data_IF_714614635097
#
_entry.id   IF_714614635097
#
_cell.length_a   1.000
_cell.length_b   1.000
_cell.length_c   1.000
_cell.angle_alpha   90.00
_cell.angle_beta   90.00
_cell.angle_gamma   90.00
#
_symmetry.space_group_name_H-M   'P 1'
#
loop_
_entity.id
_entity.type
_entity.pdbx_description
1 polymer ?
#
# COMPACT_ATOMS: atom_id res chain seq x y z
N UNK A 1 -14.43 -11.88 -3.18
CA UNK A 1 -14.11 -10.51 -3.91
C UNK A 1 -14.39 -10.75 -4.92
N UNK A 2 -15.44 -9.69 -5.49
CA UNK A 2 -15.65 -9.17 -6.90
C UNK A 2 -14.88 -8.70 -7.82
N UNK A 3 -14.05 -7.75 -7.34
CA UNK A 3 -13.48 -7.39 -8.40
C UNK A 3 -12.23 -6.56 -7.81
N UNK A 4 -11.01 -6.98 -8.48
CA UNK A 4 -9.52 -6.03 -8.06
C UNK A 4 -8.84 -5.17 -9.25
N UNK A 5 -8.31 -4.23 -8.79
CA UNK A 5 -7.87 -3.16 -9.47
C UNK A 5 -5.95 -3.00 -9.07
N UNK A 6 -5.21 -2.70 -9.40
CA UNK A 6 -3.68 -2.26 -9.20
C UNK A 6 -3.09 -1.69 -10.57
N UNK A 7 -3.05 -0.78 -10.06
CA UNK A 7 -2.17 0.99 -10.66
C UNK A 7 -1.33 1.11 -9.68
N UNK A 8 0.10 1.82 -10.50
CA UNK A 8 1.01 1.95 -9.65
C UNK A 8 0.87 3.60 -9.35
N UNK A 9 1.29 3.76 -8.08
CA UNK A 9 1.23 5.09 -7.16
C UNK A 9 1.36 6.08 -8.05
N UNK A 10 0.46 6.97 -8.38
CA UNK A 10 0.31 8.23 -8.91
C UNK A 10 1.56 9.47 -8.07
N UNK A 11 1.79 9.22 -7.20
CA UNK A 11 3.57 9.97 -6.27
C UNK A 11 4.38 9.40 -6.37
N UNK A 12 4.56 8.17 -7.46
CA UNK A 12 6.16 8.08 -7.73
C UNK A 12 7.01 8.50 -8.35
N UNK A 13 6.41 9.70 -9.54
CA UNK A 13 6.82 10.77 -9.91
C UNK A 13 7.84 11.66 -8.55
N UNK A 14 7.29 12.03 -7.62
CA UNK A 14 7.73 12.43 -6.19
C UNK A 14 8.11 11.87 -5.53
N UNK A 15 8.68 10.58 -5.77
CA UNK A 15 9.61 9.62 -4.95
C UNK A 15 9.28 8.01 -4.62
N UNK A 16 10.14 7.33 -4.80
CA UNK A 16 10.20 6.00 -5.03
C UNK A 16 9.60 5.65 -3.92
N UNK A 17 10.28 5.75 -2.79
CA UNK A 17 9.88 5.59 -1.13
C UNK A 17 9.51 6.73 -0.47
N UNK A 18 9.08 6.21 0.57
CA UNK A 18 8.23 6.90 1.22
C UNK A 18 8.79 8.31 2.17
N UNK A 19 10.47 8.18 2.23
CA UNK A 19 11.31 9.45 3.01
C UNK A 19 11.31 9.89 2.24
N UNK A 20 11.79 9.83 0.74
CA UNK A 20 11.83 10.97 -0.78
C UNK A 20 10.04 11.71 -0.48
N UNK A 21 9.24 10.83 -0.36
CA UNK A 21 7.65 12.15 -0.12
C UNK A 21 7.84 12.60 1.17
N UNK A 22 8.37 12.08 2.04
CA UNK A 22 8.44 12.90 4.01
C UNK A 22 9.67 14.15 3.47
N UNK A 23 10.41 14.42 2.47
CA UNK A 23 11.65 15.42 2.06
C UNK A 23 10.37 16.46 0.97
N UNK A 24 9.25 15.73 0.40
CA UNK A 24 8.86 16.74 -0.60
C UNK A 24 7.59 17.78 0.14
N UNK A 25 7.18 16.79 0.70
CA UNK A 25 6.35 17.48 2.24
C UNK A 25 6.99 18.60 2.93
N UNK A 26 8.37 18.59 3.18
CA UNK A 26 9.66 19.53 4.05
C UNK A 26 9.42 20.93 3.37
N UNK A 27 9.33 20.66 1.95
CA UNK A 27 9.91 21.12 0.95
C UNK A 27 8.08 22.20 0.60
N UNK A 28 7.19 22.07 1.02
CA UNK A 28 5.88 22.50 0.53
C UNK A 28 5.21 22.56 -0.18
N UNK A 29 5.33 20.68 -0.34
CA UNK A 29 4.66 19.97 -1.46
C UNK A 29 3.71 18.94 -1.25
N UNK A 30 3.47 18.99 0.18
CA UNK A 30 2.76 18.03 0.78
C UNK A 30 1.19 17.86 0.17
N UNK A 31 0.44 19.06 0.33
CA UNK A 31 -0.86 19.13 -0.68
C UNK A 31 -0.71 18.49 -2.10
N UNK A 32 0.33 18.60 -2.55
CA UNK A 32 -0.03 18.24 -4.16
C UNK A 32 -0.05 16.35 -4.49
N UNK A 33 0.91 15.76 -3.37
CA UNK A 33 1.34 14.45 -2.88
C UNK A 33 -0.27 14.11 -2.08
N UNK A 34 -1.50 14.44 -1.22
CA UNK A 34 -2.46 14.39 -0.77
C UNK A 34 -3.66 14.29 -2.21
N UNK A 35 -3.41 15.38 -3.22
CA UNK A 35 -4.64 15.49 -3.87
C UNK A 35 -4.16 14.36 -5.15
N UNK A 36 -2.79 14.43 -5.41
CA UNK A 36 -2.70 12.95 -6.18
C UNK A 36 -3.18 11.83 -5.43
N UNK A 37 -3.06 11.28 -4.67
CA UNK A 37 -3.24 9.66 -3.66
C UNK A 37 -4.67 9.76 -4.18
N UNK A 38 -5.74 11.29 -3.64
CA UNK A 38 -7.06 11.18 -3.15
C UNK A 38 -7.47 10.85 -4.86
N UNK A 39 -6.63 11.40 -5.50
CA UNK A 39 -7.66 11.59 -6.94
C UNK A 39 -7.41 10.51 -7.87
N UNK A 40 -6.64 9.65 -7.38
CA UNK A 40 -6.23 8.02 -7.67
C UNK A 40 -6.83 7.04 -7.53
N UNK A 41 -6.68 7.50 -6.03
CA UNK A 41 -8.20 5.78 -5.15
C UNK A 41 -9.22 6.43 -5.88
N UNK A 42 -9.67 7.96 -6.37
CA UNK A 42 -10.99 8.15 -6.33
C UNK A 42 -11.53 7.43 -8.11
N UNK A 43 -10.38 7.64 -8.46
CA UNK A 43 -10.24 7.28 -10.56
C UNK A 43 -10.35 5.63 -10.17
N UNK A 44 -9.92 4.90 -9.38
CA UNK A 44 -9.50 3.43 -9.37
C UNK A 44 -10.71 3.02 -9.24
N UNK A 45 -11.17 3.17 -7.91
CA UNK A 45 -13.09 3.12 -7.48
C UNK A 45 -14.16 3.60 -8.57
N UNK A 46 -14.01 4.32 -9.37
CA UNK A 46 -15.03 4.92 -10.35
C UNK A 46 -14.37 3.61 -11.28
N UNK A 47 -13.78 3.51 -12.29
CA UNK A 47 -13.06 2.33 -12.90
C UNK A 47 -13.94 1.05 -12.11
N UNK A 48 -14.23 0.57 -11.32
CA UNK A 48 -14.27 -0.68 -10.53
C UNK A 48 -15.86 -0.67 -10.51
N UNK A 49 -16.16 0.49 -10.31
CA UNK A 49 -17.76 0.17 -10.14
C UNK A 49 -18.33 0.71 -11.75
N UNK A 50 -17.29 1.39 -12.41
CA UNK A 50 -17.90 1.16 -14.35
C UNK A 50 -18.08 0.09 -14.48
N UNK A 51 -16.97 -0.64 -14.20
CA UNK A 51 -16.73 -2.38 -14.59
C UNK A 51 -17.95 -3.15 -14.63
N UNK A 52 -18.26 -2.97 -13.08
CA UNK A 52 -19.66 -3.93 -12.64
C UNK A 52 -20.84 -2.86 -12.84
N UNK A 53 -21.25 -1.78 -13.66
CA UNK A 53 -22.31 -1.70 -13.66
C UNK A 53 -23.41 -2.44 -14.41
N UNK A 54 -22.77 -3.38 -15.06
CA UNK A 54 -24.01 -4.58 -15.63
C UNK A 54 -24.57 -5.39 -15.16
N UNK A 55 -23.55 -5.50 -13.94
CA UNK A 55 -24.31 -6.61 -12.81
C UNK A 55 -25.06 -5.94 -11.36
N UNK A 56 -24.73 -4.84 -12.02
CA UNK A 56 -25.08 -3.75 -10.22
C UNK A 56 -26.12 -2.27 -10.40
N UNK A 57 -27.31 -2.25 -11.49
CA UNK A 57 -27.98 -0.97 -11.10
C UNK A 57 -27.64 -0.32 -10.49
N UNK A 58 -27.20 1.25 -10.59
CA UNK A 58 -27.17 2.27 -9.79
C UNK A 58 -26.15 2.19 -8.31
N UNK A 59 -25.13 1.28 -8.32
CA UNK A 59 -24.27 1.21 -6.68
C UNK A 59 -23.60 3.00 -6.78
N UNK A 60 -23.79 2.62 -5.84
CA UNK A 60 -22.54 4.17 -5.35
C UNK A 60 -21.81 3.65 -3.68
N UNK A 61 -20.37 3.34 -4.10
CA UNK A 61 -20.14 2.67 -2.92
C UNK A 61 -20.50 3.43 -1.16
N UNK A 62 -20.90 2.61 0.00
CA UNK A 62 -21.67 2.97 0.79
C UNK A 62 -20.00 3.20 1.73
N UNK A 63 -18.97 2.45 1.74
CA UNK A 63 -18.07 2.42 2.78
C UNK A 63 -16.69 1.88 2.31
N UNK A 64 -15.56 2.60 2.43
CA UNK A 64 -14.49 2.30 2.12
C UNK A 64 -13.41 2.06 3.02
N UNK A 65 -12.69 1.23 3.28
CA UNK A 65 -11.54 0.75 3.81
C UNK A 65 -10.40 1.50 3.57
N UNK A 66 -9.43 2.18 4.08
CA UNK A 66 -8.42 2.56 3.76
C UNK A 66 -7.29 1.55 4.55
N UNK A 67 -6.03 0.88 3.82
CA UNK A 67 -5.05 0.57 4.80
C UNK A 67 -3.84 0.99 3.90
N UNK A 68 -2.51 0.84 4.64
CA UNK A 68 -1.46 1.86 3.91
C UNK A 68 -0.57 1.93 4.97
N UNK A 69 0.77 1.74 4.57
CA UNK A 69 2.07 2.65 5.34
C UNK A 69 1.59 3.95 6.20
N UNK A 70 2.37 4.29 7.15
CA UNK A 70 1.54 5.26 8.24
C UNK A 70 2.26 6.51 7.70
N UNK A 71 3.59 6.58 6.57
CA UNK A 71 3.47 7.61 5.62
C UNK A 71 1.92 8.02 4.62
N UNK A 72 1.31 7.15 3.97
CA UNK A 72 0.93 6.40 3.18
C UNK A 72 -0.68 7.37 3.30
N UNK A 73 -1.06 7.03 4.94
CA UNK A 73 -2.49 7.17 5.43
C UNK A 73 -2.34 8.43 6.25
N UNK A 74 -0.84 9.05 6.96
CA UNK A 74 -0.88 10.74 6.94
C UNK A 74 -1.43 11.32 5.86
N UNK A 75 -0.73 11.09 5.00
CA UNK A 75 -0.74 12.08 3.27
C UNK A 75 -2.64 12.34 3.09
N UNK A 76 -3.15 10.91 2.80
CA UNK A 76 -4.40 10.86 2.84
C UNK A 76 -5.21 11.43 3.66
N UNK A 77 -5.12 11.04 4.76
CA UNK A 77 -5.54 12.21 6.20
C UNK A 77 -5.07 13.73 5.68
N UNK A 78 -4.09 14.10 5.10
CA UNK A 78 -3.60 15.14 5.30
C UNK A 78 -3.17 15.53 7.09
N UNK A 79 -2.48 14.74 7.62
CA UNK A 79 -2.09 14.81 8.79
C UNK A 79 -0.72 14.78 8.78
N UNK A 80 -0.06 15.59 9.56
CA UNK A 80 1.25 16.45 9.88
C UNK A 80 2.02 14.88 10.10
N UNK A 81 3.49 15.17 9.34
CA UNK A 81 4.05 13.63 9.15
C UNK A 81 5.33 14.21 9.28
N UNK A 82 5.84 15.39 10.57
CA UNK A 82 7.13 15.82 10.95
C UNK A 82 7.39 14.77 12.05
N UNK A 83 6.69 14.35 12.56
CA UNK A 83 6.94 13.20 13.91
C UNK A 83 7.55 11.70 12.97
N UNK A 84 6.89 11.84 12.11
CA UNK A 84 7.49 10.79 10.92
C UNK A 84 9.41 10.88 10.52
N UNK A 85 9.55 11.93 10.95
CA UNK A 85 11.00 12.60 10.05
C UNK A 85 12.38 12.23 10.93
N UNK A 86 12.01 11.67 11.99
CA UNK A 86 13.03 11.62 13.08
C UNK A 86 12.66 11.27 14.18
N UNK A 87 13.73 10.65 15.37
CA UNK A 87 13.51 10.17 16.58
C UNK A 87 13.10 10.92 17.57
N UNK A 88 12.68 10.94 18.65
CA UNK A 88 11.59 9.87 18.76
C UNK A 88 10.31 10.35 17.74
N UNK A 89 10.34 8.70 16.95
CA UNK A 89 9.46 8.37 15.99
C UNK A 89 8.03 8.29 16.52
N UNK A 90 6.92 9.69 16.07
CA UNK A 90 5.44 9.55 16.24
C UNK A 90 4.71 9.64 15.33
N UNK A 91 3.57 8.95 15.37
CA UNK A 91 2.02 9.35 14.32
C UNK A 91 1.55 10.51 14.92
N UNK A 92 0.96 11.27 14.16
CA UNK A 92 0.10 12.45 14.27
C UNK A 92 -1.15 12.02 14.48
N UNK A 93 -1.79 10.43 14.45
CA UNK A 93 -3.39 9.98 15.11
C UNK A 93 -2.70 8.28 15.33
N UNK A 94 -3.75 8.25 16.72
CA UNK A 94 -4.33 6.92 16.65
C UNK A 94 -5.52 5.95 16.98
N UNK A 95 -5.53 5.15 16.72
CA UNK A 95 -7.21 4.79 16.06
C UNK A 95 -7.43 4.57 14.31
N UNK A 96 -8.75 4.43 14.45
CA UNK A 96 -9.73 4.30 13.19
C UNK A 96 -9.64 6.14 12.74
N UNK A 97 -9.68 6.91 12.06
CA UNK A 97 -10.19 7.55 11.57
C UNK A 97 -10.62 7.55 10.37
N UNK A 98 -12.54 8.42 10.77
CA UNK A 98 -13.63 8.25 9.67
C UNK A 98 -13.74 9.28 9.33
N UNK A 99 -14.04 9.68 8.05
CA UNK A 99 -14.37 10.92 7.31
C UNK A 99 -15.38 10.47 5.98
N UNK A 100 -15.97 11.54 5.54
CA UNK A 100 -16.80 11.59 4.23
C UNK A 100 -16.17 11.48 2.89
N UNK A 101 -16.22 11.04 2.00
CA UNK A 101 -15.60 11.20 0.72
C UNK A 101 -15.87 12.91 0.33
N UNK A 102 -16.84 13.71 0.69
CA UNK A 102 -17.06 15.21 1.24
C UNK A 102 -15.56 16.06 1.49
N UNK A 103 -15.10 14.90 2.41
CA UNK A 103 -14.05 15.44 3.40
C UNK A 103 -13.01 15.55 2.41
N UNK A 104 -12.42 14.65 1.51
CA UNK A 104 -11.45 14.58 0.96
C UNK A 104 -11.88 14.95 -0.60
N UNK A 105 -12.97 15.75 -0.56
CA UNK A 105 -13.08 16.43 -1.88
C UNK A 105 -13.85 16.12 -3.18
N UNK A 106 -14.17 14.24 -2.69
CA UNK A 106 -14.94 13.48 -3.68
C UNK A 106 -16.67 14.29 -3.68
N UNK A 107 -16.88 14.83 -4.86
CA UNK A 107 -18.11 15.21 -4.67
C UNK A 107 -19.20 14.12 -5.23
N UNK A 108 -18.86 13.22 -6.16
CA UNK A 108 -19.70 12.24 -6.65
C UNK A 108 -19.86 10.94 -5.78
N UNK A 109 -19.25 11.20 -4.06
CA UNK A 109 -18.84 10.03 -3.08
C UNK A 109 -19.46 11.06 -1.92
N UNK A 110 -19.85 12.26 -2.18
CA UNK A 110 -19.61 13.04 -0.88
C UNK A 110 -20.08 12.20 0.65
N UNK A 111 -20.97 11.59 0.22
CA UNK A 111 -22.04 10.58 1.53
C UNK A 111 -20.75 9.19 1.85
N UNK A 112 -19.88 9.17 1.11
CA UNK A 112 -18.99 7.70 1.26
C UNK A 112 -18.34 7.60 2.86
N UNK A 113 -18.77 6.65 3.53
CA UNK A 113 -17.96 6.96 4.60
C UNK A 113 -16.36 6.09 4.28
N UNK A 114 -15.49 6.58 4.71
CA UNK A 114 -14.04 6.17 4.64
C UNK A 114 -13.59 5.88 6.04
N UNK A 115 -13.09 4.89 6.36
CA UNK A 115 -11.94 4.25 7.43
C UNK A 115 -10.74 4.00 6.85
N UNK A 116 -9.83 4.75 7.61
CA UNK A 116 -8.69 4.69 7.65
C UNK A 116 -7.93 3.82 8.80
N UNK A 117 -7.61 2.63 8.59
CA UNK A 117 -7.84 1.92 9.88
C UNK A 117 -6.17 2.47 10.43
N UNK A 118 -5.92 1.89 12.01
CA UNK A 118 -4.95 2.45 12.60
C UNK A 118 -3.64 1.70 12.31
N UNK A 119 -2.31 2.27 12.26
CA UNK A 119 -0.99 1.62 12.26
C UNK A 119 -0.84 0.50 13.81
N UNK A 120 0.39 -0.03 13.73
CA UNK A 120 0.50 -0.22 15.09
C UNK A 120 1.86 0.77 15.77
N UNK A 121 2.20 1.35 14.99
CA UNK A 121 3.53 2.14 15.50
C UNK A 121 3.93 3.43 14.81
N UNK A 122 4.58 4.05 14.62
CA UNK A 122 4.82 5.39 13.86
C UNK A 122 5.67 4.59 12.43
N UNK A 123 6.18 3.13 12.25
CA UNK A 123 6.70 2.84 11.42
C UNK A 123 5.74 1.72 10.92
N UNK A 124 5.29 1.14 11.30
CA UNK A 124 4.35 -0.02 11.26
C UNK A 124 3.05 0.50 11.41
N UNK A 125 2.88 0.51 9.55
CA UNK A 125 1.28 1.29 9.17
C UNK A 125 0.06 0.29 9.18
N UNK A 126 -0.70 0.74 8.75
CA UNK A 126 -1.95 -0.24 8.69
C UNK A 126 -2.20 -1.34 7.87
N UNK A 127 -1.29 -1.27 7.26
CA UNK A 127 -1.20 -2.50 6.41
C UNK A 127 -0.40 -3.72 7.17
N UNK A 128 0.55 -3.62 8.08
CA UNK A 128 1.09 -4.69 8.78
C UNK A 128 0.10 -4.80 9.73
N UNK A 129 -1.13 -4.10 9.74
CA UNK A 129 -2.06 -4.08 11.10
C UNK A 129 -3.28 -5.33 10.65
N UNK A 130 -3.28 -4.61 9.22
CA UNK A 130 -4.25 -5.44 8.20
C UNK A 130 -3.83 -6.96 8.36
N UNK A 131 -2.47 -7.37 7.88
CA UNK A 131 -1.92 -8.64 7.92
C UNK A 131 -2.03 -9.08 9.18
N UNK A 132 -2.09 -8.86 9.79
CA UNK A 132 -2.03 -9.28 11.00
C UNK A 132 -3.46 -9.57 11.88
N UNK A 133 -4.23 -8.63 11.40
CA UNK A 133 -5.92 -9.16 11.22
C UNK A 133 -6.35 -10.38 10.37
N UNK A 134 -5.92 -10.09 9.09
CA UNK A 134 -6.22 -11.12 8.38
C UNK A 134 -5.64 -12.67 8.27
N UNK A 135 -4.60 -12.88 9.28
CA UNK A 135 -4.04 -13.96 9.44
C UNK A 135 -4.36 -14.23 11.12
N UNK A 136 -5.05 -13.08 11.56
CA UNK A 136 -5.64 -13.93 12.81
C UNK A 136 -4.67 -14.11 14.04
N UNK A 137 -3.56 -13.38 14.05
CA UNK A 137 -2.51 -13.75 14.74
C UNK A 137 -2.23 -13.58 16.30
N UNK A 138 -3.72 -12.59 16.67
CA UNK A 138 -3.95 -12.62 18.08
C UNK A 138 -4.06 -13.64 18.66
N UNK A 139 -4.95 -14.40 17.91
CA UNK A 139 -5.98 -15.46 18.71
C UNK A 139 -5.57 -16.85 18.31
N UNK A 140 -3.85 -17.27 17.92
CA UNK A 140 -3.12 -18.04 17.56
C UNK A 140 -1.99 -18.60 18.77
N UNK A 141 -2.52 -20.02 19.29
CA UNK A 141 -1.52 -20.30 20.39
C UNK A 141 -0.30 -20.68 20.17
N UNK A 142 -0.01 -20.72 18.86
CA UNK A 142 1.23 -21.29 18.15
C UNK A 142 1.92 -20.01 17.55
N UNK A 143 3.68 -20.20 17.72
CA UNK A 143 4.13 -19.44 17.25
C UNK A 143 3.91 -19.04 15.47
N UNK A 144 3.93 -17.76 15.60
CA UNK A 144 3.86 -17.55 13.93
C UNK A 144 4.22 -16.39 13.11
N UNK A 145 5.05 -16.67 12.19
CA UNK A 145 5.74 -15.21 11.97
C UNK A 145 4.57 -15.11 10.49
N UNK A 146 5.10 -13.32 10.77
CA UNK A 146 4.22 -13.10 8.92
C UNK A 146 5.38 -12.01 8.87
N UNK A 147 5.89 -11.87 7.59
CA UNK A 147 6.63 -10.83 7.15
C UNK A 147 6.09 -10.15 5.52
N UNK A 148 5.83 -9.00 5.56
CA UNK A 148 5.81 -8.08 4.26
C UNK A 148 7.07 -7.56 3.90
N UNK A 149 7.47 -7.96 2.41
CA UNK A 149 8.31 -7.49 2.16
C UNK A 149 8.09 -6.81 1.19
N UNK A 150 8.56 -5.58 1.47
CA UNK A 150 8.88 -4.16 0.34
C UNK A 150 10.09 -3.22 0.15
N UNK A 151 10.12 -2.49 0.04
CA UNK A 151 11.10 -1.25 -0.13
C UNK A 151 11.82 -1.10 1.40
N UNK A 152 10.54 -1.26 2.32
CA UNK A 152 10.63 -1.42 4.02
C UNK A 152 10.01 -2.91 4.31
N UNK A 153 10.80 -3.78 4.90
CA UNK A 153 10.16 -4.87 5.01
C UNK A 153 9.56 -5.03 6.73
N UNK A 154 7.91 -5.38 6.72
CA UNK A 154 7.36 -5.12 8.35
C UNK A 154 7.11 -7.17 8.78
N UNK A 155 7.67 -7.10 9.97
CA UNK A 155 7.79 -8.28 10.14
C UNK A 155 6.72 -8.13 11.69
N UNK A 156 6.10 -9.39 12.16
CA UNK A 156 5.08 -9.49 13.17
C UNK A 156 5.62 -10.89 13.43
N UNK A 157 5.35 -10.98 14.83
CA UNK A 157 5.69 -12.34 15.64
C UNK A 157 4.32 -12.51 16.44
N UNK A 158 3.96 -13.66 15.98
CA UNK A 158 3.02 -14.04 17.54
C UNK A 158 4.00 -15.04 18.77
N UNK A 159 4.39 -14.74 19.49
CA UNK A 159 4.37 -15.25 20.42
C UNK A 159 3.62 -16.23 21.41
N UNK A 160 2.76 -17.12 21.42
CA UNK A 160 2.04 -17.62 22.19
C UNK A 160 0.87 -16.09 22.35
N UNK A 161 0.07 -15.56 22.11
CA UNK A 161 -0.44 -14.53 22.65
C UNK A 161 -0.02 -13.03 22.92
N UNK A 162 1.55 -13.10 22.72
CA UNK A 162 2.16 -11.57 22.70
C UNK A 162 2.81 -11.24 21.10
N UNK A 163 2.14 -10.67 20.90
CA UNK A 163 2.86 -9.86 19.46
C UNK A 163 3.93 -8.98 19.82
N UNK A 164 4.97 -8.88 18.42
CA UNK A 164 5.58 -7.82 17.99
C UNK A 164 5.91 -7.69 17.32
N UNK A 165 6.24 -6.52 17.01
CA UNK A 165 6.14 -5.72 15.35
C UNK A 165 7.31 -5.15 15.26
N UNK A 166 8.07 -5.27 14.16
CA UNK A 166 9.37 -4.19 13.83
C UNK A 166 9.29 -3.53 12.54
N UNK A 167 9.60 -2.55 11.70
CA UNK A 167 9.97 -1.73 10.70
C UNK A 167 11.57 -2.05 10.43
N UNK A 168 11.47 -2.64 9.17
CA UNK A 168 13.15 -2.47 8.77
C UNK A 168 13.25 -1.67 7.41
N UNK A 169 14.38 -1.44 7.20
CA UNK A 169 15.16 -1.24 5.01
C UNK A 169 15.35 -2.32 5.16
N UNK A 170 14.53 -2.84 3.92
CA UNK A 170 15.18 -4.22 2.79
C UNK A 170 15.11 -3.86 1.69
N UNK A 171 15.27 -2.37 1.05
CA UNK A 171 15.56 -2.27 0.03
C UNK A 171 14.66 -2.31 -1.13
N UNK A 172 14.89 -1.60 -2.14
CA UNK A 172 14.18 -1.50 -3.23
C UNK A 172 14.11 -3.14 -4.08
N UNK A 173 14.66 -3.80 -4.09
CA UNK A 173 15.56 -4.85 -5.18
C UNK A 173 14.52 -5.43 -5.80
N UNK A 174 13.79 -6.11 -4.78
CA UNK A 174 12.18 -6.62 -5.45
C UNK A 174 11.11 -5.48 -6.66
N UNK A 175 11.67 -4.30 -6.55
CA UNK A 175 10.86 -3.74 -7.02
C UNK A 175 11.97 -3.46 -8.81
N UNK A 176 12.78 -4.36 -9.01
CA UNK A 176 13.89 -3.82 -9.76
C UNK A 176 14.86 -2.57 -9.54
N UNK A 177 14.91 -1.70 -8.68
CA UNK A 177 15.61 -0.73 -8.27
C UNK A 177 16.87 -0.91 -7.31
N UNK A 178 17.99 0.09 -7.64
CA UNK A 178 19.70 -0.53 -6.99
C UNK A 178 20.21 -1.59 -7.59
N UNK A 179 19.51 -2.29 -8.75
CA UNK A 179 20.00 -3.22 -9.25
C UNK A 179 20.22 -3.61 -10.64
N UNK A 180 21.26 -3.99 -11.23
CA UNK A 180 21.85 -3.89 -12.32
C UNK A 180 20.92 -4.65 -13.39
N UNK A 181 20.27 -4.20 -14.26
CA UNK A 181 19.30 -4.12 -15.30
C UNK A 181 18.29 -4.96 -14.64
N UNK A 182 18.00 -4.38 -12.62
CA UNK A 182 16.31 -4.20 -13.02
C UNK A 182 15.88 -3.40 -13.29
N UNK A 183 14.14 -3.64 -13.03
CA UNK A 183 12.83 -3.06 -14.00
C UNK A 183 11.65 -3.28 -13.04
N UNK A 184 10.93 -2.40 -12.91
CA UNK A 184 9.54 -2.75 -12.95
C UNK A 184 8.93 -3.43 -13.37
N UNK A 185 8.22 -4.25 -12.92
CA UNK A 185 7.08 -5.19 -13.48
C UNK A 185 6.87 -4.82 -14.59
N UNK A 186 6.62 -5.23 -16.06
CA UNK A 186 5.52 -4.09 -17.25
C UNK A 186 6.11 -5.02 -18.49
N UNK A 187 5.86 -5.51 -19.35
CA UNK A 187 5.54 -6.36 -20.69
C UNK A 187 6.78 -6.40 -21.02
N UNK A 188 7.69 -7.45 -20.87
CA UNK A 188 8.71 -7.85 -21.60
C UNK A 188 9.80 -7.96 -20.67
N UNK A 189 9.62 -7.69 -19.07
CA UNK A 189 10.10 -7.89 -18.33
C UNK A 189 10.31 -8.99 -17.46
N UNK A 190 11.56 -9.72 -17.14
CA UNK A 190 11.85 -11.27 -16.62
C UNK A 190 10.97 -11.16 -15.40
N UNK A 191 9.82 -12.23 -14.50
CA UNK A 191 9.38 -12.14 -14.29
C UNK A 191 9.46 -13.50 -13.13
N UNK A 192 9.86 -14.60 -13.44
CA UNK A 192 10.60 -16.14 -13.10
C UNK A 192 11.63 -16.46 -14.06
N UNK A 193 11.87 -17.07 -13.41
CA UNK A 193 13.04 -18.04 -14.16
C UNK A 193 13.32 -19.53 -13.53
N UNK A 194 13.03 -20.52 -14.96
CA UNK A 194 12.96 -21.68 -14.27
C UNK A 194 14.67 -22.52 -14.28
N UNK A 195 15.11 -23.20 -14.06
CA UNK A 195 16.42 -23.55 -13.76
C UNK A 195 16.26 -25.57 -13.88
N UNK A 196 16.82 -26.09 -15.18
CA UNK A 196 16.72 -27.29 -15.43
C UNK A 196 18.12 -27.83 -14.85
N UNK A 197 17.97 -29.25 -13.80
CA UNK A 197 19.06 -29.59 -13.57
C UNK A 197 19.66 -30.73 -14.36
N UNK A 198 20.93 -30.60 -14.51
CA UNK A 198 21.53 -31.57 -15.82
C UNK A 198 21.06 -31.21 -17.93
N UNK A 199 20.65 -30.02 -17.76
CA UNK A 199 20.60 -29.85 -19.26
C UNK A 199 21.03 -28.62 -19.55
N UNK A 200 21.28 -27.32 -18.44
CA UNK A 200 22.13 -26.56 -18.59
C UNK A 200 20.91 -25.60 -18.81
N UNK A 201 19.51 -25.30 -19.06
CA UNK A 201 18.69 -25.02 -19.66
C UNK A 201 17.72 -23.79 -18.71
N UNK A 202 17.51 -22.90 -19.19
CA UNK A 202 16.92 -21.56 -18.63
C UNK A 202 15.60 -21.40 -19.49
N UNK A 203 14.80 -21.97 -18.77
CA UNK A 203 13.18 -20.54 -18.83
C UNK A 203 13.23 -19.63 -18.00
N UNK A 204 13.04 -18.26 -18.67
CA UNK A 204 12.26 -17.34 -18.47
C UNK A 204 11.11 -16.97 -19.43
N UNK A 205 9.89 -16.58 -18.07
CA UNK A 205 9.28 -16.38 -17.80
C UNK A 205 8.77 -14.53 -18.08
N UNK A 206 8.26 -13.92 -19.17
CA UNK A 206 8.41 -12.70 -19.30
C UNK A 206 6.80 -11.97 -18.94
N UNK A 207 6.46 -11.05 -18.03
CA UNK A 207 5.87 -10.27 -17.87
C UNK A 207 4.70 -10.28 -19.18
N UNK A 208 3.48 -10.63 -19.47
CA UNK A 208 2.85 -10.35 -20.96
C UNK A 208 2.10 -8.36 -21.09
N UNK A 209 2.18 -8.47 -21.90
CA UNK A 209 1.56 -7.44 -22.20
C UNK A 209 -0.22 -7.39 -22.00
N UNK A 210 -0.65 -8.07 -21.87
CA UNK A 210 -2.30 -8.69 -21.62
C UNK A 210 -2.47 -8.02 -19.92
N UNK A 211 -1.18 -8.73 -19.57
CA UNK A 211 -1.66 -8.63 -17.42
C UNK A 211 -1.46 -7.09 -17.37
N UNK A 212 -1.38 -6.19 -18.24
CA UNK A 212 -1.24 -4.59 -17.65
C UNK A 212 -2.44 -4.01 -17.69
N UNK A 213 -3.83 -4.60 -18.14
CA UNK A 213 -4.99 -3.90 -18.59
C UNK A 213 -5.80 -5.06 -17.62
N UNK A 214 -5.88 -6.07 -17.10
CA UNK A 214 -6.48 -6.90 -16.04
C UNK A 214 -6.56 -6.39 -14.66
#
# INVERSE_FOLDING_TARGET
LVATLAEDNAQGTYGSDVMMRLMHVKEGRGDLLVQRIREQIFQMGSKLICKWKSLFAQTVPVQMAVVGNTVMCHLFLQKDVTGLMGAPFSAAYEGCYTLLGKDVGWKDWNTLAITVLPGIAAHVGADAAAMLGNLRMWDADKIQLAVDLGTNAEILLNNRGTLYACSTAAGPAFEGRGISHGRRARAGVINAVKLFRGAGNIELTLVSAREQND
#
